data_IF_438177123560
#
_entry.id   IF_438177123560
#
_cell.length_a   1.000
_cell.length_b   1.000
_cell.length_c   1.000
_cell.angle_alpha   90.00
_cell.angle_beta   90.00
_cell.angle_gamma   90.00
#
_symmetry.space_group_name_H-M   'P 1'
#
loop_
_entity.id
_entity.type
_entity.pdbx_description
1 polymer ?
#
# COMPACT_ATOMS: atom_id res chain seq x y z
N UNK A 1 4.25 59.29 -32.18
CA UNK A 1 4.60 58.08 -32.64
C UNK A 1 5.60 57.73 -32.07
N UNK A 2 5.11 56.29 -31.40
CA UNK A 2 6.45 55.13 -30.10
C UNK A 2 7.18 54.76 -31.19
N UNK A 3 8.13 55.29 -30.80
CA UNK A 3 9.32 54.94 -31.71
C UNK A 3 9.64 53.46 -31.44
N UNK A 4 9.84 52.32 -32.40
CA UNK A 4 10.43 50.57 -32.43
C UNK A 4 11.86 50.86 -31.36
N UNK A 5 11.48 49.82 -30.34
CA UNK A 5 12.60 50.07 -29.97
C UNK A 5 13.06 47.94 -29.79
N UNK A 6 14.01 48.12 -30.59
CA UNK A 6 15.11 46.46 -31.08
C UNK A 6 15.28 46.12 -29.81
N UNK A 7 15.23 44.54 -29.64
CA UNK A 7 16.40 44.17 -28.92
C UNK A 7 17.38 43.86 -29.67
N UNK A 8 18.19 44.13 -28.49
CA UNK A 8 19.99 43.90 -29.14
C UNK A 8 19.80 42.43 -29.44
N UNK A 9 20.80 41.84 -29.81
CA UNK A 9 21.26 40.32 -30.35
C UNK A 9 21.52 39.74 -28.52
N UNK A 10 22.53 40.23 -27.25
CA UNK A 10 22.50 39.31 -26.50
C UNK A 10 20.85 38.87 -25.77
N UNK A 11 20.33 40.21 -25.71
CA UNK A 11 18.74 40.38 -24.99
C UNK A 11 18.38 39.06 -25.87
N UNK A 12 18.43 38.77 -27.13
CA UNK A 12 17.36 37.20 -28.41
C UNK A 12 17.71 36.54 -27.51
N UNK A 13 18.93 36.43 -27.36
CA UNK A 13 19.91 35.17 -27.23
C UNK A 13 19.26 34.76 -25.62
N UNK A 14 19.65 35.86 -24.28
CA UNK A 14 19.02 35.16 -23.42
C UNK A 14 17.12 35.29 -23.08
N UNK A 15 16.59 35.56 -24.20
CA UNK A 15 15.13 35.39 -24.02
C UNK A 15 15.02 33.88 -24.83
N UNK A 16 15.53 33.65 -25.67
CA UNK A 16 15.49 31.99 -26.48
C UNK A 16 16.12 30.77 -25.36
N UNK A 17 17.15 31.03 -24.67
CA UNK A 17 18.01 30.27 -23.85
C UNK A 17 16.61 30.43 -22.66
N UNK A 18 15.79 31.45 -21.70
CA UNK A 18 14.56 31.25 -21.07
C UNK A 18 13.66 30.15 -21.86
N UNK A 19 13.56 30.54 -22.97
CA UNK A 19 12.33 29.78 -23.50
C UNK A 19 12.55 28.10 -23.32
N UNK A 20 13.57 28.26 -23.80
CA UNK A 20 14.42 26.64 -23.90
C UNK A 20 14.13 25.94 -22.45
N UNK A 21 14.59 26.68 -21.68
CA UNK A 21 15.14 26.22 -20.31
C UNK A 21 13.55 26.01 -19.63
N UNK A 22 12.56 27.01 -19.86
CA UNK A 22 11.05 26.74 -19.65
C UNK A 22 10.34 25.77 -20.02
N UNK A 23 10.54 25.41 -21.44
CA UNK A 23 10.04 24.30 -22.17
C UNK A 23 10.66 22.95 -21.54
N UNK A 24 11.96 23.44 -21.18
CA UNK A 24 13.05 21.91 -20.48
C UNK A 24 11.99 21.37 -19.39
N UNK A 25 11.85 22.52 -18.08
CA UNK A 25 11.04 21.98 -17.05
C UNK A 25 9.79 21.47 -17.08
N UNK A 26 9.32 22.29 -17.69
CA UNK A 26 7.95 21.77 -18.45
C UNK A 26 7.52 19.98 -18.62
N UNK A 27 8.53 19.93 -19.32
CA UNK A 27 8.76 18.69 -20.31
C UNK A 27 8.92 17.55 -19.15
N UNK A 28 10.14 18.17 -18.31
CA UNK A 28 10.76 17.26 -16.92
C UNK A 28 9.67 17.10 -15.73
N UNK A 29 8.52 18.58 -15.52
CA UNK A 29 7.40 18.07 -14.47
C UNK A 29 6.13 17.08 -15.35
N UNK A 30 6.39 17.34 -16.40
CA UNK A 30 5.31 16.35 -17.25
C UNK A 30 5.33 14.77 -16.80
N UNK A 31 6.85 14.59 -17.11
CA UNK A 31 7.49 13.33 -16.69
C UNK A 31 7.30 13.18 -15.30
N UNK A 32 7.54 14.00 -14.07
CA UNK A 32 7.33 13.34 -12.89
C UNK A 32 5.50 13.33 -12.64
N UNK A 33 5.06 14.06 -12.78
CA UNK A 33 3.78 13.74 -13.06
C UNK A 33 3.33 12.51 -13.24
N UNK A 34 3.42 12.13 -14.46
CA UNK A 34 3.39 10.46 -14.94
C UNK A 34 3.86 9.29 -13.99
N UNK A 35 5.35 9.84 -13.60
CA UNK A 35 6.39 8.81 -12.47
C UNK A 35 4.88 8.62 -11.18
N UNK A 36 4.58 9.95 -10.65
CA UNK A 36 3.48 10.29 -9.41
C UNK A 36 2.52 9.26 -9.79
N UNK A 37 1.63 9.38 -10.67
CA UNK A 37 0.55 8.90 -11.22
C UNK A 37 0.69 7.08 -11.34
N UNK A 38 1.69 6.54 -11.50
CA UNK A 38 1.98 5.18 -11.75
C UNK A 38 2.39 4.91 -9.71
N UNK A 39 3.04 5.88 -9.55
CA UNK A 39 3.56 5.43 -7.88
C UNK A 39 2.37 5.28 -7.12
N UNK A 40 0.96 6.29 -6.58
CA UNK A 40 -0.20 6.37 -6.30
C UNK A 40 -0.68 5.00 -6.58
N UNK A 41 -0.94 4.66 -7.66
CA UNK A 41 -1.95 3.62 -8.64
C UNK A 41 -0.98 2.28 -7.80
N UNK A 42 0.31 2.23 -7.49
CA UNK A 42 0.94 0.90 -6.83
C UNK A 42 0.93 1.25 -5.42
N UNK A 43 1.00 2.41 -5.13
CA UNK A 43 0.36 2.88 -3.44
C UNK A 43 -1.44 2.17 -2.96
N UNK A 44 -2.18 2.09 -3.99
CA UNK A 44 -3.23 1.86 -3.80
C UNK A 44 -3.76 -0.17 -3.91
N UNK A 45 -2.84 -0.43 -4.52
CA UNK A 45 -2.76 -1.55 -4.90
C UNK A 45 -1.94 -2.38 -3.85
N UNK A 46 -1.08 -1.98 -3.14
CA UNK A 46 -0.60 -2.39 -1.96
C UNK A 46 -1.56 -2.08 -0.73
N UNK A 47 -2.41 -1.25 -0.20
CA UNK A 47 -3.50 -0.96 0.15
C UNK A 47 -4.29 -2.47 0.43
N UNK A 48 -4.97 -2.41 -0.76
CA UNK A 48 -6.14 -3.17 -1.09
C UNK A 48 -5.63 -4.54 -0.47
N UNK A 49 -4.53 -5.01 -1.59
CA UNK A 49 -3.66 -6.24 -0.55
C UNK A 49 -3.45 -6.56 1.00
N UNK A 50 -3.16 -5.64 1.90
CA UNK A 50 -3.02 -5.26 2.97
C UNK A 50 -4.72 -5.52 3.67
N UNK A 51 -5.51 -4.51 3.02
CA UNK A 51 -6.88 -4.88 3.43
C UNK A 51 -7.27 -6.27 3.46
N UNK A 52 -7.13 -7.18 2.40
CA UNK A 52 -7.66 -8.37 1.95
C UNK A 52 -7.03 -9.56 3.19
N UNK A 53 -5.41 -9.52 3.67
CA UNK A 53 -4.91 -10.45 3.94
C UNK A 53 -4.98 -10.07 5.40
N UNK A 54 -5.74 -8.68 5.77
CA UNK A 54 -6.27 -8.40 7.27
C UNK A 54 -7.48 -9.13 7.42
N UNK A 55 -8.47 -9.15 6.56
CA UNK A 55 -9.72 -10.13 6.82
C UNK A 55 -9.49 -11.20 6.75
N UNK A 56 -8.65 -11.72 5.49
CA UNK A 56 -8.27 -13.55 5.78
C UNK A 56 -7.70 -13.71 7.36
N UNK A 57 -6.97 -12.92 7.86
CA UNK A 57 -6.26 -12.50 9.01
C UNK A 57 -7.33 -13.32 10.26
N UNK A 58 -8.42 -11.98 10.19
CA UNK A 58 -9.47 -11.92 11.32
C UNK A 58 -10.47 -13.42 11.02
N UNK A 59 -10.84 -13.73 9.29
CA UNK A 59 -11.60 -14.92 8.87
C UNK A 59 -11.21 -15.81 9.91
N UNK A 60 -9.89 -16.37 9.43
CA UNK A 60 -8.90 -17.29 10.24
C UNK A 60 -8.86 -17.51 11.54
N UNK A 61 -8.59 -16.23 12.24
CA UNK A 61 -8.57 -16.40 13.97
C UNK A 61 -9.93 -16.50 14.36
N UNK A 62 -11.18 -16.10 13.89
CA UNK A 62 -12.66 -16.33 14.28
C UNK A 62 -13.14 -18.43 13.96
N UNK A 63 -12.34 -18.71 12.68
CA UNK A 63 -12.50 -20.16 12.15
C UNK A 63 -11.86 -21.15 13.89
N UNK A 64 -10.54 -20.44 14.11
CA UNK A 64 -10.08 -21.02 14.94
C UNK A 64 -10.45 -21.07 16.21
N UNK A 65 -11.04 -19.85 17.13
CA UNK A 65 -11.58 -19.41 17.90
C UNK A 65 -12.85 -20.37 17.62
N UNK A 66 -13.73 -20.69 16.64
CA UNK A 66 -15.18 -21.30 16.27
C UNK A 66 -14.73 -22.82 16.63
N UNK A 67 -13.34 -23.45 16.49
CA UNK A 67 -13.20 -24.81 16.33
C UNK A 67 -12.61 -25.10 17.80
N UNK A 68 -11.90 -24.08 18.86
CA UNK A 68 -11.70 -24.32 19.63
C UNK A 68 -12.98 -24.03 21.05
N UNK A 69 -13.97 -23.72 20.45
CA UNK A 69 -15.40 -23.81 21.14
C UNK A 69 -15.57 -24.86 20.81
N UNK A 70 -15.82 -25.44 19.58
CA UNK A 70 -16.55 -26.65 19.37
C UNK A 70 -16.08 -27.99 19.81
N UNK A 71 -14.55 -28.16 20.07
CA UNK A 71 -13.56 -28.86 20.83
C UNK A 71 -13.87 -28.87 22.30
N UNK A 72 -13.74 -27.54 23.08
CA UNK A 72 -14.10 -27.41 24.16
C UNK A 72 -16.06 -28.02 24.19
N UNK A 73 -16.96 -27.78 23.65
CA UNK A 73 -18.40 -28.71 23.80
C UNK A 73 -18.27 -29.82 23.65
N UNK A 74 -17.04 -30.65 23.10
CA UNK A 74 -17.73 -32.17 22.20
C UNK A 74 -16.24 -32.86 23.67
N UNK A 75 -15.25 -32.41 24.00
CA UNK A 75 -14.83 -32.87 25.10
C UNK A 75 -14.42 -32.42 25.99
N UNK A 76 -15.26 -31.14 26.69
CA UNK A 76 -15.35 -30.61 27.78
C UNK A 76 -14.07 -29.70 28.55
N UNK A 77 -13.24 -29.55 29.68
CA UNK A 77 -12.40 -28.28 30.08
C UNK A 77 -11.22 -29.54 29.97
N UNK A 78 -9.94 -29.30 29.06
CA UNK A 78 -8.97 -30.54 29.13
C UNK A 78 -7.81 -29.83 28.20
N UNK A 79 -6.90 -31.03 28.12
CA UNK A 79 -5.47 -30.68 27.18
C UNK A 79 -5.61 -31.22 26.18
N UNK A 80 -5.88 -30.98 25.07
CA UNK A 80 -5.90 -31.76 23.57
C UNK A 80 -4.20 -31.57 23.23
N UNK A 81 -3.05 -33.21 23.57
CA UNK A 81 -2.55 -32.66 22.70
C UNK A 81 -2.04 -32.69 21.11
N UNK A 82 -1.84 -31.94 20.33
CA UNK A 82 -2.12 -31.12 18.82
C UNK A 82 -1.16 -32.01 17.69
N UNK A 83 0.16 -32.96 18.84
CA UNK A 83 0.79 -33.97 17.78
C UNK A 83 0.35 -35.22 18.00
N UNK A 84 -0.35 -35.92 19.31
CA UNK A 84 -0.74 -36.79 19.06
C UNK A 84 -2.55 -37.70 19.18
N UNK A 85 -3.01 -35.81 19.13
CA UNK A 85 -3.90 -35.93 18.79
C UNK A 85 -5.13 -36.26 20.00
N UNK A 86 -4.50 -36.27 21.12
CA UNK A 86 -4.94 -37.11 22.22
C UNK A 86 -5.59 -36.21 23.12
N UNK A 87 -6.73 -35.82 23.03
CA UNK A 87 -7.34 -35.36 24.40
C UNK A 87 -7.33 -35.72 25.98
N UNK A 88 -7.20 -34.70 27.30
CA UNK A 88 -7.18 -35.58 28.26
C UNK A 88 -7.70 -34.19 29.18
N UNK A 89 -8.66 -35.07 29.75
CA UNK A 89 -9.84 -33.98 30.13
C UNK A 89 -9.62 -33.38 32.15
N UNK A 90 -9.60 -32.19 32.29
CA UNK A 90 -9.11 -31.47 33.51
C UNK A 90 -10.11 -32.13 34.59
N UNK A 91 -11.05 -33.18 34.57
CA UNK A 91 -11.13 -33.69 35.53
C UNK A 91 -10.81 -34.97 35.83
N UNK A 92 -9.43 -35.79 35.02
CA UNK A 92 -9.18 -36.70 35.99
C UNK A 92 -7.75 -36.68 36.36
N UNK A 93 -7.61 -35.47 36.99
CA UNK A 93 -6.65 -35.72 38.44
C UNK A 93 -7.75 -35.02 40.20
N UNK A 94 -8.17 -36.48 40.59
CA UNK A 94 -8.93 -36.82 41.64
C UNK A 94 -10.36 -35.80 41.94
#
# INVERSE_FOLDING_TARGET
MAEEKKFNSEELGKIKDLQTKYQTITAKMGQLEVDRVLLDQAMERLEDNKNKLTEEYVNVQAEEKQFVSDLNAKYGAGNVNLETGVFTPAQAAK
#
